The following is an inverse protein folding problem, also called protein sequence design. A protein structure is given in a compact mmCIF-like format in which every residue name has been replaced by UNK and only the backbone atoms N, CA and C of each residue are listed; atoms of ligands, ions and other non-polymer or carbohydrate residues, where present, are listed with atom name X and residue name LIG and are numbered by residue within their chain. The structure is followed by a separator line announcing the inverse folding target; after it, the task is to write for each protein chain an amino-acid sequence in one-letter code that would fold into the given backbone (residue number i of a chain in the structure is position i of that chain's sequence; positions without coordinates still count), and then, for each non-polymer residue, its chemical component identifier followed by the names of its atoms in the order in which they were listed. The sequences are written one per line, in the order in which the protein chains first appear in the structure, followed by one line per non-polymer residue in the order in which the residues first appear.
data_IF_343123815959
#
_entry.id   IF_343123815959
#
_cell.length_a   1.000
_cell.length_b   1.000
_cell.length_c   1.000
_cell.angle_alpha   90.00
_cell.angle_beta   90.00
_cell.angle_gamma   90.00
#
_symmetry.space_group_name_H-M   'P 1'
#
loop_
_entity.id
_entity.type
_entity.pdbx_description
1 polymer ?
#
# COMPACT_ATOMS: atom_id res chain seq x y z
N UNK A 1 13.97 -4.07 -4.05
CA UNK A 1 14.43 -2.87 -5.08
C UNK A 1 15.59 -2.19 -4.93
N UNK A 2 15.47 -1.44 -3.79
CA UNK A 2 17.16 -0.76 -4.12
C UNK A 2 17.78 -1.54 -2.95
N UNK A 3 17.47 -2.30 -2.15
CA UNK A 3 18.57 -3.22 -1.27
C UNK A 3 19.25 -4.08 -2.27
N UNK A 4 18.29 -4.54 -3.43
CA UNK A 4 18.67 -5.86 -4.71
C UNK A 4 19.98 -5.20 -5.31
N UNK A 5 19.77 -3.30 -5.63
CA UNK A 5 20.72 -2.97 -6.70
C UNK A 5 21.93 -2.76 -5.78
N UNK A 6 21.67 -2.55 -4.26
CA UNK A 6 22.95 -2.05 -3.48
C UNK A 6 23.55 -3.63 -3.18
N UNK A 7 23.24 -4.78 -3.56
CA UNK A 7 23.79 -5.96 -3.79
C UNK A 7 23.54 -7.28 -2.78
N UNK A 8 22.23 -6.53 -2.40
CA UNK A 8 21.60 -7.83 -1.37
C UNK A 8 21.61 -8.92 -2.28
N UNK A 9 21.86 -10.54 -1.99
CA UNK A 9 21.67 -11.43 -2.76
C UNK A 9 20.85 -12.07 -2.98
N UNK A 10 20.11 -11.73 -4.45
CA UNK A 10 19.28 -12.31 -4.82
C UNK A 10 18.95 -13.98 -4.74
N UNK A 11 19.44 -14.56 -4.33
CA UNK A 11 19.04 -15.98 -4.19
C UNK A 11 19.05 -16.31 -3.11
N UNK A 12 19.67 -15.98 -2.07
CA UNK A 12 19.22 -15.49 -0.66
C UNK A 12 17.57 -15.31 -0.73
N UNK A 13 17.14 -13.91 -0.99
CA UNK A 13 15.82 -13.38 -1.06
C UNK A 13 14.99 -14.68 -2.04
N UNK A 14 15.33 -15.47 -2.53
CA UNK A 14 14.73 -15.92 -3.41
C UNK A 14 14.00 -17.71 -2.76
N UNK A 15 15.29 -18.13 -2.85
CA UNK A 15 15.29 -19.38 -1.05
C UNK A 15 14.11 -19.17 -0.02
N UNK A 16 14.46 -17.92 0.03
CA UNK A 16 13.47 -17.52 1.38
C UNK A 16 12.33 -17.22 0.94
N UNK A 17 11.93 -16.70 0.05
CA UNK A 17 10.43 -16.19 -0.54
C UNK A 17 9.38 -17.88 -1.16
N UNK A 18 10.22 -18.63 -1.33
CA UNK A 18 9.80 -20.17 -1.91
C UNK A 18 9.83 -20.77 -0.84
N UNK A 19 10.08 -20.55 0.56
CA UNK A 19 9.78 -21.18 1.78
C UNK A 19 8.29 -20.66 2.42
N UNK A 20 8.04 -19.51 2.05
CA UNK A 20 7.03 -19.30 2.66
C UNK A 20 5.54 -19.78 2.10
N UNK A 21 5.11 -20.16 3.53
CA UNK A 21 3.79 -20.87 3.11
C UNK A 21 2.68 -20.38 3.51
N UNK A 22 3.19 -19.29 2.39
CA UNK A 22 1.74 -18.48 1.38
C UNK A 22 1.98 -18.69 -0.30
N UNK A 23 0.75 -19.00 -0.44
CA UNK A 23 1.07 -19.17 -2.49
C UNK A 23 0.49 -18.53 -3.08
N UNK A 24 0.76 -18.53 -4.52
CA UNK A 24 -0.08 -17.50 -5.05
C UNK A 24 0.65 -16.30 -5.70
N UNK A 25 1.61 -15.74 -5.47
CA UNK A 25 2.62 -15.21 -6.26
C UNK A 25 3.91 -15.42 -7.11
N UNK A 26 4.23 -14.37 -7.68
CA UNK A 26 5.51 -14.51 -8.62
C UNK A 26 6.38 -13.45 -8.15
N UNK A 27 7.85 -13.32 -8.23
CA UNK A 27 8.46 -12.42 -8.10
C UNK A 27 9.58 -12.50 -9.30
N UNK A 28 9.51 -10.75 -9.65
CA UNK A 28 10.30 -10.27 -11.18
C UNK A 28 11.15 -9.42 -10.31
N UNK A 29 12.82 -9.90 -10.72
CA UNK A 29 13.23 -8.56 -10.28
C UNK A 29 13.95 -8.06 -11.87
N UNK A 30 14.01 -6.90 -12.05
CA UNK A 30 14.09 -6.43 -13.67
C UNK A 30 14.71 -4.86 -13.43
N UNK A 31 15.43 -4.75 -14.23
CA UNK A 31 15.98 -3.01 -14.45
C UNK A 31 15.10 -2.25 -15.82
N UNK A 32 14.36 -1.13 -14.82
CA UNK A 32 13.74 -0.36 -15.21
C UNK A 32 14.40 1.47 -16.04
N UNK A 33 13.69 1.91 -16.14
CA UNK A 33 14.36 3.66 -16.64
C UNK A 33 13.01 4.66 -16.28
N UNK A 34 13.33 5.08 -14.95
CA UNK A 34 12.45 6.00 -14.40
C UNK A 34 13.24 7.74 -14.49
N UNK A 35 12.34 8.15 -15.80
CA UNK A 35 13.29 9.75 -16.00
C UNK A 35 14.38 9.76 -16.36
N UNK A 36 15.46 8.70 -16.99
CA UNK A 36 16.51 8.60 -17.83
C UNK A 36 17.44 7.70 -16.27
N UNK A 37 16.62 7.53 -15.27
CA UNK A 37 17.55 6.65 -14.44
C UNK A 37 17.29 5.70 -14.62
N UNK A 38 18.65 4.83 -14.74
CA UNK A 38 18.49 3.14 -14.38
C UNK A 38 18.60 2.72 -12.67
N UNK A 39 17.12 1.72 -13.05
CA UNK A 39 16.90 1.63 -11.46
C UNK A 39 16.38 0.16 -11.03
N UNK A 40 16.39 -0.57 -10.38
CA UNK A 40 15.71 -1.98 -10.07
C UNK A 40 14.68 -2.10 -10.01
N UNK A 41 13.97 -2.87 -10.74
CA UNK A 41 12.34 -3.04 -10.28
C UNK A 41 12.33 -4.30 -9.43
N UNK A 42 11.17 -4.60 -8.34
CA UNK A 42 11.01 -5.73 -7.64
C UNK A 42 9.46 -5.82 -8.13
N UNK A 43 9.37 -6.89 -8.69
CA UNK A 43 7.61 -6.71 -9.19
C UNK A 43 6.98 -7.88 -8.15
N UNK A 44 6.11 -8.21 -7.47
CA UNK A 44 5.40 -8.73 -6.89
C UNK A 44 4.00 -9.37 -7.57
N UNK A 45 3.48 -10.17 -8.49
CA UNK A 45 3.14 -10.92 -9.43
C UNK A 45 2.04 -11.59 -8.54
N UNK A 46 0.97 -11.31 -8.31
CA UNK A 46 -0.16 -11.94 -7.81
C UNK A 46 -1.25 -13.13 -9.05
N UNK A 47 -1.39 -14.26 -8.51
CA UNK A 47 -2.07 -15.13 -9.62
C UNK A 47 -3.68 -14.39 -9.71
N UNK A 48 -4.29 -14.41 -10.51
CA UNK A 48 -5.57 -14.37 -10.67
C UNK A 48 -6.76 -14.27 -9.90
N UNK A 49 -6.04 -15.50 -9.10
CA UNK A 49 -7.35 -16.19 -7.90
C UNK A 49 -7.51 -15.60 -7.08
N UNK A 50 -6.09 -14.84 -6.67
CA UNK A 50 -5.91 -13.93 -5.71
C UNK A 50 -6.05 -12.50 -5.62
N UNK A 51 -6.15 -11.79 -6.93
CA UNK A 51 -5.83 -10.50 -7.39
C UNK A 51 -7.29 -10.11 -7.65
N UNK A 52 -8.02 -10.45 -6.32
CA UNK A 52 -8.88 -9.37 -6.35
C UNK A 52 -8.63 -8.59 -5.12
N UNK A 53 -7.62 -7.83 -5.08
CA UNK A 53 -7.45 -6.45 -4.89
C UNK A 53 -8.01 -5.46 -5.72
N UNK A 54 -8.66 -4.78 -5.57
CA UNK A 54 -8.83 -3.58 -6.34
C UNK A 54 -8.13 -3.01 -6.27
N UNK A 55 -6.74 -2.72 -7.11
CA UNK A 55 -6.01 -1.70 -7.18
C UNK A 55 -6.48 -1.24 -8.65
N UNK A 56 -7.03 -0.13 -8.57
CA UNK A 56 -7.49 0.71 -9.16
C UNK A 56 -5.96 1.07 -9.81
N UNK A 57 -5.29 0.20 -10.71
CA UNK A 57 -3.88 -0.17 -11.66
C UNK A 57 -4.23 0.58 -12.86
N UNK A 58 -5.21 1.01 -13.37
CA UNK A 58 -5.81 1.99 -14.09
C UNK A 58 -5.72 3.10 -13.73
N UNK A 59 -6.44 3.64 -12.42
CA UNK A 59 -6.60 5.75 -12.02
C UNK A 59 -4.78 5.42 -12.06
N UNK A 60 -3.98 4.45 -11.60
CA UNK A 60 -2.60 5.00 -10.78
C UNK A 60 -1.78 4.82 -12.36
N UNK A 61 -2.18 4.76 -13.28
CA UNK A 61 -0.98 4.63 -14.44
C UNK A 61 -1.92 5.36 -15.38
N UNK A 62 -2.83 6.16 -15.46
CA UNK A 62 -3.56 7.27 -16.01
C UNK A 62 -3.23 6.94 -17.54
N UNK A 63 -4.22 5.68 -17.79
CA UNK A 63 -4.36 5.44 -18.78
C UNK A 63 -5.40 6.92 -19.71
N UNK A 64 -5.43 8.04 -20.32
CA UNK A 64 -6.19 8.96 -20.81
C UNK A 64 -7.16 8.32 -21.58
N UNK A 65 -8.60 7.54 -21.73
CA UNK A 65 -9.56 7.33 -22.26
C UNK A 65 -10.40 8.36 -22.81
N UNK A 66 -9.93 8.98 -24.05
CA UNK A 66 -10.36 10.22 -24.76
C UNK A 66 -11.56 9.75 -25.41
N UNK A 67 -12.61 9.39 -24.59
CA UNK A 67 -13.80 8.65 -25.52
C UNK A 67 -14.45 10.45 -26.30
N UNK A 68 -14.32 10.04 -27.51
CA UNK A 68 -15.33 10.83 -28.81
C UNK A 68 -16.33 10.19 -28.76
N UNK A 69 -16.95 11.01 -27.83
CA UNK A 69 -18.59 11.16 -28.31
C UNK A 69 -18.51 12.20 -29.55
N UNK A 70 -19.28 11.46 -30.84
CA UNK A 70 -19.87 12.04 -31.80
C UNK A 70 -21.17 12.75 -31.30
N UNK A 71 -20.99 14.26 -31.69
CA UNK A 71 -22.14 15.26 -31.50
C UNK A 71 -23.37 14.74 -32.02
N UNK A 72 -24.78 14.61 -31.41
CA UNK A 72 -26.11 14.69 -31.97
C UNK A 72 -26.42 15.95 -30.82
N UNK A 73 -26.65 16.86 -31.80
CA UNK A 73 -27.16 17.90 -31.82
C UNK A 73 -29.16 17.62 -31.29
N UNK A 74 -29.42 17.24 -30.00
CA UNK A 74 -30.97 17.51 -29.24
C UNK A 74 -31.09 18.58 -28.58
N UNK A 75 -31.55 19.75 -29.47
CA UNK A 75 -32.11 20.93 -28.70
C UNK A 75 -33.46 20.68 -28.21
N UNK A 76 -33.36 20.90 -26.37
CA UNK A 76 -34.46 20.97 -25.36
C UNK A 76 -34.50 22.16 -24.78
N UNK A 77 -35.45 23.04 -25.27
CA UNK A 77 -35.87 24.55 -24.72
C UNK A 77 -36.22 24.17 -23.79
N UNK A 78 -36.27 24.87 -22.09
CA UNK A 78 -36.68 24.69 -20.76
C UNK A 78 -37.26 25.60 -20.60
N UNK A 79 -39.02 26.28 -20.73
CA UNK A 79 -39.22 27.47 -19.92
C UNK A 79 -39.05 27.06 -18.31
N UNK A 80 -38.98 28.24 -17.51
CA UNK A 80 -38.73 28.82 -16.30
C UNK A 80 -40.27 29.25 -16.34
N UNK A 81 -41.32 28.27 -15.53
CA UNK A 81 -42.29 29.40 -14.40
C UNK A 81 -42.33 28.28 -12.79
N UNK A 82 -42.20 29.53 -12.58
CA UNK A 82 -42.51 29.91 -10.69
C UNK A 82 -43.84 29.76 -10.70
N UNK A 83 -44.31 28.98 -9.66
CA UNK A 83 -45.59 29.09 -8.92
C UNK A 83 -45.76 28.34 -7.15
N UNK A 84 -45.68 28.82 -6.25
CA UNK A 84 -46.14 28.26 -5.19
C UNK A 84 -47.18 27.91 -4.69
N UNK A 85 -47.49 26.41 -3.89
CA UNK A 85 -48.98 26.76 -3.51
C UNK A 85 -48.82 25.34 -2.43
N UNK A 86 -49.37 25.66 -1.23
CA UNK A 86 -49.33 24.59 -0.39
C UNK A 86 -49.94 23.70 -0.40
N UNK A 87 -49.59 22.56 0.81
CA UNK A 87 -50.69 21.27 1.62
C UNK A 87 -51.06 20.35 0.85
N UNK A 88 -51.01 19.23 1.26
CA UNK A 88 -51.85 18.38 2.07
C UNK A 88 -51.62 17.17 2.75
N UNK A 89 -51.25 16.32 3.37
CA UNK A 89 -51.45 15.15 4.03
C UNK A 89 -52.34 13.91 3.13
N UNK A 90 -52.00 12.79 2.82
CA UNK A 90 -52.63 11.53 2.58
C UNK A 90 -51.74 10.36 2.23
N UNK A 91 -52.01 9.79 3.70
CA UNK A 91 -52.25 8.08 4.07
C UNK A 91 -52.54 7.75 3.32
N UNK A 92 -51.71 6.47 2.58
CA UNK A 92 -52.33 5.34 1.63
C UNK A 92 -51.04 4.50 1.83
N UNK A 93 -51.96 3.25 2.73
CA UNK A 93 -51.22 2.17 2.67
C UNK A 93 -51.36 1.28 1.03
N UNK A 94 -50.41 1.02 0.40
CA UNK A 94 -50.38 -0.48 0.10
C UNK A 94 -49.88 -1.36 0.32
N UNK A 95 -51.14 -2.62 0.87
CA UNK A 95 -50.30 -4.16 0.52
C UNK A 95 -49.97 -4.41 -0.67
N UNK A 96 -48.38 -5.25 -0.20
CA UNK A 96 -48.41 -5.69 -2.20
C UNK A 96 -47.57 -7.15 -1.60
N UNK A 97 -48.09 -8.59 -2.35
CA UNK A 97 -48.34 -9.61 -2.06
C UNK A 97 -46.44 -10.14 -2.57
N UNK A 98 -46.36 -10.89 -1.91
CA UNK A 98 -45.34 -11.83 -1.75
C UNK A 98 -44.93 -12.57 -3.60
N UNK A 99 -43.52 -11.91 -3.68
CA UNK A 99 -43.30 -12.50 -4.95
C UNK A 99 -41.48 -12.94 -4.82
N UNK A 100 -41.16 -14.38 -4.34
CA UNK A 100 -40.14 -14.56 -3.63
C UNK A 100 -39.08 -14.62 -5.17
N UNK A 101 -38.18 -13.28 -5.17
CA UNK A 101 -37.51 -13.46 -6.04
C UNK A 101 -36.06 -13.77 -5.94
N UNK A 102 -35.63 -15.09 -5.69
CA UNK A 102 -34.57 -15.49 -5.73
C UNK A 102 -33.04 -14.75 -6.17
N UNK A 103 -32.96 -13.97 -4.96
CA UNK A 103 -31.15 -13.34 -5.18
C UNK A 103 -30.08 -14.58 -4.90
N UNK A 104 -29.75 -14.60 -6.10
CA UNK A 104 -28.62 -15.24 -6.37
C UNK A 104 -27.43 -14.47 -5.49
N UNK A 105 -27.11 -14.76 -4.47
CA UNK A 105 -26.04 -14.55 -3.73
C UNK A 105 -24.88 -14.92 -4.53
N UNK A 106 -23.93 -13.73 -4.96
CA UNK A 106 -23.01 -13.31 -5.71
C UNK A 106 -22.15 -14.31 -4.51
N UNK A 107 -20.97 -14.68 -4.69
CA UNK A 107 -20.18 -15.42 -3.86
C UNK A 107 -19.15 -14.42 -3.68
N UNK A 108 -19.23 -13.33 -2.43
CA UNK A 108 -18.40 -12.28 -2.10
C UNK A 108 -17.01 -13.59 -1.92
N UNK A 109 -16.13 -13.24 -2.61
CA UNK A 109 -15.12 -14.45 -2.36
C UNK A 109 -14.23 -14.03 -0.97
N UNK A 110 -14.44 -14.04 0.20
CA UNK A 110 -14.29 -14.07 1.28
C UNK A 110 -12.46 -13.69 1.01
N UNK A 111 -11.95 -12.65 1.14
CA UNK A 111 -10.62 -12.38 1.28
C UNK A 111 -10.28 -12.37 2.62
N UNK A 112 -9.12 -13.74 2.95
CA UNK A 112 -7.92 -14.11 4.34
C UNK A 112 -7.86 -12.89 5.07
N UNK A 113 -8.70 -11.89 5.54
CA UNK A 113 -8.06 -11.25 6.68
C UNK A 113 -6.91 -11.67 7.63
N UNK A 114 -5.67 -11.21 8.03
CA UNK A 114 -4.46 -12.32 8.56
C UNK A 114 -4.95 -10.86 9.48
N UNK A 115 -4.91 -11.56 11.07
CA UNK A 115 -3.98 -11.02 11.94
C UNK A 115 -2.55 -11.13 12.03
N UNK A 116 -1.96 -10.31 13.21
CA UNK A 116 -0.72 -11.12 14.04
C UNK A 116 -0.18 -12.35 14.55
N UNK A 117 -1.73 -12.94 15.00
CA UNK A 117 -1.26 -14.65 15.34
C UNK A 117 -0.90 -15.08 13.81
N UNK A 118 -1.85 -15.04 12.71
CA UNK A 118 -1.62 -16.25 11.31
C UNK A 118 0.15 -15.06 10.86
N UNK A 119 -0.06 -13.80 10.79
CA UNK A 119 1.43 -13.69 10.50
C UNK A 119 2.76 -14.23 11.24
N UNK A 120 2.73 -14.35 12.87
CA UNK A 120 3.57 -14.75 13.47
C UNK A 120 3.80 -15.91 12.84
N UNK A 121 2.82 -16.81 12.81
CA UNK A 121 2.93 -18.35 11.91
C UNK A 121 3.51 -18.39 10.74
N UNK A 122 3.39 -17.71 9.75
CA UNK A 122 4.04 -17.33 9.09
C UNK A 122 5.61 -17.06 8.63
N UNK A 123 5.55 -16.35 9.68
CA UNK A 123 7.06 -15.65 10.14
C UNK A 123 7.80 -16.99 10.47
N UNK A 124 7.42 -17.93 11.39
CA UNK A 124 8.07 -18.88 11.87
C UNK A 124 7.88 -19.76 10.97
N UNK A 125 7.00 -20.28 10.54
CA UNK A 125 7.10 -21.21 9.42
C UNK A 125 8.16 -20.83 8.06
N UNK A 126 8.45 -19.88 7.98
CA UNK A 126 9.75 -19.22 6.92
C UNK A 126 10.78 -19.52 7.44
N UNK A 127 11.59 -20.08 6.33
CA UNK A 127 13.35 -20.62 6.55
C UNK A 127 13.89 -19.38 6.40
N UNK A 128 14.06 -18.47 7.95
CA UNK A 128 15.00 -16.90 7.55
C UNK A 128 15.94 -17.27 8.44
N UNK A 129 16.78 -16.31 8.52
CA UNK A 129 17.31 -15.77 10.14
C UNK A 129 16.26 -15.07 10.87
N UNK A 130 16.94 -15.27 12.10
CA UNK A 130 16.62 -15.04 13.52
C UNK A 130 16.64 -13.45 13.44
N UNK A 131 17.30 -12.56 12.81
CA UNK A 131 17.54 -11.48 12.30
C UNK A 131 16.33 -10.79 11.79
N UNK A 132 16.66 -11.25 10.29
CA UNK A 132 14.75 -11.19 9.86
C UNK A 132 13.75 -11.66 10.12
N UNK A 133 13.88 -12.58 10.41
CA UNK A 133 12.40 -12.67 11.32
C UNK A 133 12.28 -11.10 12.07
N UNK A 134 12.74 -10.81 13.23
CA UNK A 134 13.32 -10.18 14.06
C UNK A 134 12.46 -8.53 13.72
N UNK A 135 13.34 -8.56 12.30
CA UNK A 135 13.10 -6.98 11.68
C UNK A 135 11.80 -7.03 11.42
N UNK A 136 11.28 -8.19 10.19
CA UNK A 136 9.76 -8.58 10.10
C UNK A 136 8.77 -8.37 10.72
N UNK A 137 9.33 -9.00 11.93
CA UNK A 137 7.84 -9.07 13.17
C UNK A 137 7.74 -7.84 13.31
N UNK A 138 8.92 -7.19 14.06
CA UNK A 138 8.63 -5.26 14.08
C UNK A 138 7.84 -4.77 13.18
N UNK A 139 8.14 -5.04 12.09
CA UNK A 139 7.71 -4.32 10.92
C UNK A 139 5.96 -4.33 11.26
N UNK A 140 5.51 -5.44 11.15
CA UNK A 140 4.19 -6.21 11.49
C UNK A 140 3.81 -5.44 13.07
N UNK A 141 4.58 -5.49 13.62
CA UNK A 141 3.72 -4.96 15.10
C UNK A 141 3.64 -3.38 15.00
N UNK A 142 4.45 -2.39 14.71
CA UNK A 142 4.69 -1.42 14.11
C UNK A 142 3.14 -1.20 13.33
N UNK A 143 2.89 -1.63 12.32
CA UNK A 143 2.01 -1.46 11.83
C UNK A 143 0.28 -1.82 12.43
N UNK A 144 0.67 -2.63 13.10
CA UNK A 144 -1.02 -3.20 13.91
C UNK A 144 -1.41 -2.59 15.00
N UNK A 145 -0.21 -1.76 15.97
CA UNK A 145 -0.21 -0.70 16.41
C UNK A 145 -1.08 0.18 15.48
N UNK A 146 -1.06 1.21 14.65
CA UNK A 146 -1.23 2.26 13.44
C UNK A 146 -2.23 1.90 13.07
N UNK A 147 -2.91 0.40 12.54
CA UNK A 147 -4.14 -0.22 12.23
C UNK A 147 -5.07 0.25 13.30
N UNK A 148 -4.54 -0.46 14.45
CA UNK A 148 -5.61 -0.27 15.58
C UNK A 148 -5.84 1.42 15.95
N UNK A 149 -5.08 1.85 16.01
CA UNK A 149 -5.39 3.23 15.93
C UNK A 149 -5.84 3.72 15.16
N UNK A 150 -5.77 3.84 14.42
CA UNK A 150 -6.77 3.99 12.82
C UNK A 150 -8.40 3.62 13.03
N UNK A 151 -8.77 2.66 13.39
CA UNK A 151 -9.97 1.54 13.55
C UNK A 151 -10.37 1.89 14.73
N UNK A 152 -9.66 2.21 15.83
CA UNK A 152 -10.01 2.49 17.00
C UNK A 152 -10.52 1.42 17.58
N UNK A 153 -9.62 -0.08 17.59
CA UNK A 153 -9.97 -1.51 18.01
C UNK A 153 -8.32 -1.81 18.72
N UNK A 154 -8.57 -2.68 19.99
CA UNK A 154 -7.54 -3.22 20.29
C UNK A 154 -6.83 -3.72 19.19
N UNK A 155 -5.16 -3.96 19.40
CA UNK A 155 -4.44 -4.06 18.43
C UNK A 155 -4.75 -6.01 18.23
N UNK A 156 -4.75 -6.87 19.49
CA UNK A 156 -5.15 -8.31 19.19
C UNK A 156 -6.30 -8.61 17.62
N UNK A 157 -7.33 -7.42 17.66
CA UNK A 157 -8.44 -7.54 17.25
C UNK A 157 -8.70 -6.92 15.78
N UNK A 158 -6.80 -6.61 15.53
CA UNK A 158 -6.52 -5.69 14.20
C UNK A 158 -6.21 -6.84 12.91
N UNK A 159 -7.41 -6.66 11.95
CA UNK A 159 -7.41 -7.79 10.83
C UNK A 159 -6.69 -6.51 10.11
N UNK A 160 -5.57 -6.76 9.37
CA UNK A 160 -5.18 -6.50 7.77
C UNK A 160 -5.51 -6.43 6.78
N UNK A 161 -6.45 -5.15 6.15
CA UNK A 161 -6.49 -4.95 5.07
C UNK A 161 -6.15 -4.90 4.17
N UNK A 162 -5.05 -3.92 3.74
CA UNK A 162 -3.71 -4.17 2.52
C UNK A 162 -2.87 -4.53 3.39
N UNK A 163 -2.33 -4.43 4.07
CA UNK A 163 -1.13 -4.88 4.66
C UNK A 163 -0.99 -6.50 5.22
N UNK A 164 -1.68 -7.23 5.40
CA UNK A 164 -2.13 -8.88 5.49
C UNK A 164 -2.63 -9.28 3.62
N UNK A 165 -2.38 -8.38 2.98
CA UNK A 165 -2.27 -9.19 1.15
C UNK A 165 -0.58 -9.52 1.12
N UNK A 166 -0.83 -10.63 0.58
CA UNK A 166 0.59 -11.32 -0.21
C UNK A 166 1.75 -10.79 -0.51
N UNK A 167 1.26 -10.06 -1.31
CA UNK A 167 2.55 -8.46 -1.90
C UNK A 167 2.88 -8.27 -0.75
N UNK A 168 2.23 -7.52 0.50
CA UNK A 168 2.94 -6.48 1.53
C UNK A 168 3.35 -8.01 2.20
N UNK A 169 3.05 -8.46 2.65
CA UNK A 169 3.99 -10.02 3.30
C UNK A 169 5.34 -10.03 2.48
N UNK A 170 5.35 -10.28 1.19
CA UNK A 170 6.63 -10.62 0.24
C UNK A 170 7.18 -9.32 0.62
N UNK A 171 6.87 -8.25 0.26
CA UNK A 171 7.62 -6.46 0.41
C UNK A 171 8.30 -7.05 1.96
N UNK A 172 7.93 -7.00 3.32
CA UNK A 172 8.21 -6.70 4.25
C UNK A 172 9.24 -7.61 4.39
N UNK A 173 9.37 -8.84 4.02
CA UNK A 173 10.13 -10.42 4.30
C UNK A 173 10.90 -9.63 3.19
N UNK A 174 11.07 -9.59 2.25
CA UNK A 174 12.19 -8.94 1.30
C UNK A 174 13.10 -8.15 2.10
N UNK A 175 12.53 -6.81 2.00
CA UNK A 175 13.40 -6.01 2.97
C UNK A 175 14.06 -6.61 4.10
N UNK A 176 13.52 -7.25 5.06
CA UNK A 176 14.12 -7.67 6.20
C UNK A 176 15.15 -8.55 6.08
N UNK A 177 15.02 -9.48 4.67
CA UNK A 177 16.11 -10.08 4.78
C UNK A 177 17.27 -9.47 3.63
N UNK A 178 17.28 -8.81 3.20
CA UNK A 178 18.37 -7.81 2.44
C UNK A 178 19.05 -6.99 2.55
N UNK A 179 18.18 -6.66 4.08
CA UNK A 179 18.95 -6.04 5.30
C UNK A 179 19.90 -6.80 6.08
N UNK A 180 19.53 -7.95 6.38
CA UNK A 180 20.24 -8.72 6.96
C UNK A 180 20.88 -9.66 6.15
N UNK A 181 21.11 -10.02 4.94
CA UNK A 181 22.14 -10.27 3.76
C UNK A 181 23.39 -9.49 3.71
N UNK A 182 23.00 -8.27 3.88
CA UNK A 182 23.70 -7.15 3.43
C UNK A 182 24.83 -6.80 4.98
N UNK A 183 24.24 -7.35 5.67
CA UNK A 183 24.79 -6.69 7.26
C UNK A 183 24.51 -5.25 7.67
N UNK A 184 23.61 -4.69 7.41
CA UNK A 184 22.95 -2.99 7.59
C UNK A 184 22.69 -3.35 9.19
N UNK A 185 23.45 -2.64 9.77
CA UNK A 185 23.23 -2.43 11.11
C UNK A 185 23.17 -1.23 11.94
N UNK A 186 23.25 0.03 11.06
CA UNK A 186 23.05 1.17 11.05
C UNK A 186 22.25 1.99 10.13
N UNK A 187 21.34 2.75 10.03
CA UNK A 187 20.15 3.19 9.50
C UNK A 187 20.00 4.75 9.80
N UNK A 188 19.74 5.34 9.04
CA UNK A 188 19.83 7.13 9.00
C UNK A 188 19.04 7.63 8.46
N UNK A 189 18.13 7.62 9.07
CA UNK A 189 16.76 8.32 8.38
C UNK A 189 16.54 9.98 8.52
N UNK A 190 17.00 10.89 8.50
CA UNK A 190 16.63 12.35 9.21
C UNK A 190 15.15 12.67 9.02
N UNK A 191 14.19 12.73 7.86
CA UNK A 191 13.28 13.04 7.23
C UNK A 191 12.75 12.17 6.24
N UNK A 192 11.37 11.45 6.59
CA UNK A 192 10.72 10.99 4.93
C UNK A 192 9.97 12.26 4.48
N UNK A 193 10.13 12.65 2.83
CA UNK A 193 9.57 13.02 2.54
C UNK A 193 8.24 12.37 1.69
N UNK A 194 7.40 13.37 2.08
CA UNK A 194 5.91 12.52 1.55
C UNK A 194 5.17 13.72 0.76
N UNK A 195 4.15 13.46 0.05
CA UNK A 195 3.41 13.98 -0.99
C UNK A 195 2.13 14.81 -0.31
N UNK A 196 1.28 15.55 -0.79
CA UNK A 196 0.13 15.74 -0.50
C UNK A 196 -1.35 15.63 -1.52
N UNK A 197 -2.49 16.39 -1.10
CA UNK A 197 -3.98 15.67 -1.80
C UNK A 197 -4.47 14.99 -0.92
N UNK A 198 -4.74 13.87 -1.91
CA UNK A 198 -4.87 12.55 -1.75
C UNK A 198 -4.92 11.35 -2.32
N UNK A 199 -5.25 9.96 -1.97
CA UNK A 199 -5.17 9.14 -2.49
C UNK A 199 -6.28 7.95 -2.61
N UNK A 200 -6.50 6.85 -3.24
CA UNK A 200 -7.36 6.26 -3.23
C UNK A 200 -7.09 4.85 -2.22
N UNK A 201 -7.79 4.12 -1.79
CA UNK A 201 -7.13 3.11 -0.99
C UNK A 201 -8.74 2.26 -0.70
N UNK A 202 -8.93 1.26 -0.07
CA UNK A 202 -10.03 0.19 0.25
C UNK A 202 -10.81 0.82 0.95
N UNK A 203 -10.35 2.10 2.03
CA UNK A 203 -11.07 2.91 2.43
C UNK A 203 -11.86 4.16 1.68
N UNK A 204 -11.57 3.61 0.68
CA UNK A 204 -12.50 5.30 -0.34
C UNK A 204 -10.67 6.18 -0.63
N UNK A 205 -11.76 7.57 -0.93
CA UNK A 205 -10.34 8.50 -0.75
C UNK A 205 -9.75 9.39 0.07
N UNK A 206 -8.40 9.22 0.93
CA UNK A 206 -8.17 9.62 2.07
C UNK A 206 -7.26 10.77 1.78
N UNK A 207 -7.00 12.03 2.52
CA UNK A 207 -5.62 12.84 2.70
C UNK A 207 -4.87 11.89 2.48
N UNK A 208 -3.15 12.56 2.40
CA UNK A 208 -2.24 12.46 2.26
C UNK A 208 -1.27 13.54 3.37
N UNK A 209 -0.76 12.88 3.99
CA UNK A 209 -0.26 11.45 4.76
C UNK A 209 -1.95 10.01 5.53
N UNK A 210 -1.74 9.59 4.88
CA UNK A 210 -3.07 8.96 5.60
C UNK A 210 -2.70 8.24 6.89
N UNK A 211 -3.59 8.16 7.48
CA UNK A 211 -3.97 8.05 9.53
C UNK A 211 -3.13 7.19 9.54
N UNK A 212 -2.75 5.81 9.01
CA UNK A 212 -1.47 4.97 9.53
C UNK A 212 -0.26 5.62 9.71
N UNK A 213 0.01 6.28 8.24
CA UNK A 213 1.24 7.18 8.52
C UNK A 213 1.29 8.08 9.60
N UNK A 214 0.56 8.87 9.61
CA UNK A 214 0.44 9.97 10.77
C UNK A 214 0.70 9.33 12.36
N UNK A 215 -0.05 7.96 12.19
CA UNK A 215 0.06 7.36 13.76
C UNK A 215 1.50 6.47 14.33
N UNK A 216 2.03 6.07 12.61
CA UNK A 216 3.80 5.19 12.52
C UNK A 216 4.26 6.43 12.82
N UNK A 217 4.17 8.00 12.30
CA UNK A 217 5.08 8.99 12.43
C UNK A 217 5.35 9.52 14.09
N UNK A 218 4.10 9.46 14.67
CA UNK A 218 3.96 9.99 15.64
C UNK A 218 4.11 9.45 16.89
N UNK A 219 4.26 7.97 16.85
CA UNK A 219 4.46 7.12 17.55
C UNK A 219 5.98 6.41 17.95
N UNK A 220 6.35 6.51 16.38
CA UNK A 220 7.85 6.17 16.12
C UNK A 220 9.12 7.48 16.53
N UNK A 221 8.61 8.69 16.84
CA UNK A 221 8.88 9.94 16.62
C UNK A 221 9.85 10.34 15.09
N UNK A 222 9.29 9.56 13.88
CA UNK A 222 9.42 10.13 12.61
C UNK A 222 9.59 11.19 12.17
N UNK A 223 10.54 12.35 11.28
CA UNK A 223 10.16 13.69 11.10
C UNK A 223 9.29 13.04 9.96
N UNK A 224 8.33 14.19 9.68
CA UNK A 224 7.77 14.05 8.11
C UNK A 224 8.09 15.69 7.24
N UNK A 225 8.53 15.58 5.74
CA UNK A 225 8.75 17.08 5.52
C UNK A 225 7.33 16.73 4.48
N UNK A 226 6.37 17.67 4.12
CA UNK A 226 5.53 17.92 3.33
C UNK A 226 5.54 18.43 2.01
N UNK A 227 5.91 17.61 0.80
CA UNK A 227 6.50 18.18 -1.09
C UNK A 227 5.46 18.37 -1.56
N UNK A 228 5.55 19.47 -2.88
CA UNK A 228 3.98 19.67 -3.42
C UNK A 228 4.12 18.72 -5.00
N UNK A 229 4.49 17.50 -4.51
CA UNK A 229 3.99 16.21 -5.17
C UNK A 229 2.35 15.48 -4.68
N UNK A 230 2.00 15.44 -5.84
CA UNK A 230 0.60 15.37 -5.33
C UNK A 230 0.43 13.83 -5.29
N UNK A 231 -0.07 13.05 -4.26
CA UNK A 231 -0.10 11.65 -3.98
C UNK A 231 0.71 11.09 -2.46
N UNK A 232 0.22 9.66 -2.35
CA UNK A 232 1.43 9.48 -1.45
C UNK A 232 2.65 8.79 -1.77
N UNK A 233 3.94 9.51 -1.26
CA UNK A 233 4.82 9.10 -1.27
C UNK A 233 5.58 8.21 -0.33
N UNK A 234 4.65 8.41 0.91
CA UNK A 234 5.04 7.91 2.25
C UNK A 234 4.09 6.82 2.48
N UNK A 235 4.01 5.20 1.93
CA UNK A 235 3.12 3.93 2.49
C UNK A 235 2.49 3.87 4.02
N UNK A 236 2.18 3.19 4.25
CA UNK A 236 2.34 2.86 5.77
C UNK A 236 3.26 1.93 5.72
N UNK A 237 3.19 0.69 5.17
CA UNK A 237 4.31 -0.41 5.24
C UNK A 237 5.60 0.63 5.08
N UNK A 238 5.88 1.60 3.71
CA UNK A 238 7.41 2.56 4.04
C UNK A 238 7.76 3.11 5.08
N UNK A 239 7.10 3.71 5.92
CA UNK A 239 6.94 4.38 7.22
C UNK A 239 7.25 3.12 8.29
N UNK A 240 6.36 2.17 8.31
CA UNK A 240 6.90 1.12 9.65
C UNK A 240 8.20 0.46 9.18
N UNK A 241 8.40 0.23 7.78
CA UNK A 241 10.18 -0.35 7.57
C UNK A 241 11.29 0.55 8.32
N UNK A 242 10.84 1.76 7.91
CA UNK A 242 11.90 2.96 8.69
C UNK A 242 12.03 2.75 10.19
N UNK A 243 10.52 2.85 10.67
CA UNK A 243 10.58 3.19 12.07
C UNK A 243 11.47 2.01 12.65
N UNK A 244 11.22 0.83 12.22
CA UNK A 244 11.89 -0.34 12.68
C UNK A 244 12.94 -0.54 12.88
N UNK A 245 13.47 -0.22 11.84
CA UNK A 245 15.29 0.00 11.44
C UNK A 245 15.98 1.32 11.63
N UNK A 246 15.55 2.36 11.50
CA UNK A 246 16.40 3.40 12.01
C UNK A 246 16.53 3.69 12.85
N UNK A 247 18.29 3.89 13.14
CA UNK A 247 19.02 3.47 14.40
C UNK A 247 19.37 5.06 14.73
N UNK A 248 19.35 6.42 13.84
CA UNK A 248 19.06 7.93 13.64
C UNK A 248 18.37 8.44 12.85
N UNK A 249 18.85 9.70 12.99
CA UNK A 249 17.96 10.79 12.39
C UNK A 249 18.79 11.73 12.25
N UNK A 250 20.34 11.47 12.91
CA UNK A 250 21.10 12.95 12.13
C UNK A 250 22.07 11.89 11.60
N UNK A 251 22.45 13.02 10.22
CA UNK A 251 23.84 12.40 9.66
C UNK A 251 24.52 13.26 10.21
N UNK A 252 25.96 11.98 9.71
CA UNK A 252 27.16 12.97 10.15
C UNK A 252 27.57 14.14 9.82
N UNK A 253 28.34 15.21 9.84
CA UNK A 253 28.57 16.13 9.11
C UNK A 253 29.66 15.86 8.05
N UNK A 254 30.38 14.80 8.41
CA UNK A 254 30.99 14.94 6.74
C UNK A 254 30.85 12.92 6.62
N UNK A 255 30.82 12.24 5.62
CA UNK A 255 30.69 11.20 5.11
C UNK A 255 30.88 10.72 3.54
N UNK A 256 31.20 9.38 3.49
CA UNK A 256 31.69 8.95 1.61
C UNK A 256 30.55 8.37 1.73
N UNK A 257 30.07 8.35 0.45
CA UNK A 257 29.17 7.18 -0.56
C UNK A 257 30.23 6.17 -1.05
N UNK A 258 29.88 5.32 -0.68
CA UNK A 258 30.59 4.23 -1.15
C UNK A 258 30.25 3.29 -2.33
N UNK A 259 28.98 2.87 -2.07
CA UNK A 259 27.56 2.53 -2.83
C UNK A 259 26.41 2.71 -2.93
N UNK A 260 25.49 2.79 -4.24
CA UNK A 260 23.90 3.36 -4.39
C UNK A 260 23.37 2.53 -4.92
N UNK A 261 22.52 2.15 -3.92
CA UNK A 261 21.14 1.06 -4.73
C UNK A 261 20.08 2.09 -5.01
N UNK A 262 19.05 2.15 -6.22
CA UNK A 262 18.46 2.46 -6.40
C UNK A 262 17.06 1.64 -6.82
N UNK A 263 16.08 1.89 -6.66
CA UNK A 263 14.78 1.12 -6.25
C UNK A 263 13.88 2.01 -7.16
N UNK A 264 13.28 1.44 -8.72
CA UNK A 264 11.82 1.79 -8.72
C UNK A 264 10.75 1.86 -7.97
N UNK A 265 9.31 2.69 -7.69
CA UNK A 265 8.76 2.80 -7.60
C UNK A 265 7.39 2.34 -8.74
N UNK A 266 5.91 1.93 -8.14
CA UNK A 266 5.48 1.50 -9.63
C UNK A 266 4.10 2.92 -9.80
N UNK A 267 4.37 3.96 -9.17
CA UNK A 267 3.42 5.00 -9.11
C UNK A 267 4.33 5.72 -10.16
N UNK A 268 3.30 6.27 -10.91
CA UNK A 268 4.12 7.93 -11.61
C UNK A 268 3.45 8.97 -11.20
N UNK A 269 4.74 9.89 -10.79
CA UNK A 269 4.45 11.20 -10.24
C UNK A 269 5.79 12.54 -11.12
N UNK A 270 5.60 13.59 -11.09
CA UNK A 270 6.07 14.53 -12.00
C UNK A 270 7.43 14.51 -11.27
N UNK A 271 8.08 13.95 -9.85
CA UNK A 271 9.33 13.32 -9.76
C UNK A 271 9.45 12.45 -10.00
N UNK A 272 10.52 11.83 -10.04
CA UNK A 272 11.27 10.39 -10.53
C UNK A 272 10.85 9.46 -9.30
N UNK A 273 9.56 8.39 -9.60
CA UNK A 273 9.19 7.67 -8.14
C UNK A 273 10.20 6.68 -8.17
N UNK A 274 11.61 6.77 -7.40
CA UNK A 274 12.75 6.30 -6.70
C UNK A 274 12.89 6.11 -5.40
N UNK A 275 13.30 5.04 -4.62
CA UNK A 275 13.87 5.17 -3.72
C UNK A 275 15.59 4.69 -3.86
N UNK A 276 16.42 5.93 -2.89
CA UNK A 276 18.01 5.52 -3.29
C UNK A 276 18.43 5.23 -1.78
#
# INVERSE_FOLDING_TARGET
AALLDLGADQKVLEDVLESLPVQGFEIKVNRVMKSGIDACDFDVILNEEIDGHDHDMEYLHGHDHSHKHGAEEHNHQYEHSHEAAEKNVAVHGHNHGDETAAHTHEYHRHHKHRGMNEIRQILDDTKMTDSARGIALKIFQILAKAEAKAHNVPVEEVHFHEVGAVDSIVDILSVAVCLDNLGITEVIVPVLCEGMGTVRCQHGILPVPVPAVTHIVQQCGLNLRITPVQGELVTPTGAAIVAAVRTSCKLPETFAIEKTGIGAGKRTYECPGILR
#
